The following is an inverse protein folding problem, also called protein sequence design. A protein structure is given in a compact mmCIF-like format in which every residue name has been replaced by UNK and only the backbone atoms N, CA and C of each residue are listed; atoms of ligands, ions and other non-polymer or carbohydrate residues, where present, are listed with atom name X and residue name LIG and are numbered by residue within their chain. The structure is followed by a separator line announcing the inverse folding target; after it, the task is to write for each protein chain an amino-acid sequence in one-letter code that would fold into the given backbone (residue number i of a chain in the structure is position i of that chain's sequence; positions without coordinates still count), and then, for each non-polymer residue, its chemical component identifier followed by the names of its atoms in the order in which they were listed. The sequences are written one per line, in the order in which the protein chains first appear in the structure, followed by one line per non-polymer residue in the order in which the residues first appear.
data_IF_630843123393
#
_entry.id   IF_630843123393
#
_cell.length_a   1.000
_cell.length_b   1.000
_cell.length_c   1.000
_cell.angle_alpha   90.00
_cell.angle_beta   90.00
_cell.angle_gamma   90.00
#
_symmetry.space_group_name_H-M   'P 1'
#
loop_
_entity.id
_entity.type
_entity.pdbx_description
1 polymer ?
#
# COMPACT_ATOMS: atom_id res chain seq x y z
N UNK A 1 -0.62 0.33 -15.63
CA UNK A 1 0.66 -0.61 -15.02
C UNK A 1 0.71 -1.03 -13.59
N UNK A 2 1.48 -1.82 -13.25
CA UNK A 2 1.09 -2.86 -12.27
C UNK A 2 2.53 -2.66 -11.37
N UNK A 3 2.32 -2.10 -10.03
CA UNK A 3 3.30 -2.20 -9.02
C UNK A 3 3.91 -3.30 -8.56
N UNK A 4 4.69 -2.88 -7.44
CA UNK A 4 5.36 -4.09 -6.73
C UNK A 4 4.62 -5.23 -5.99
N UNK A 5 3.06 -5.23 -5.66
CA UNK A 5 2.30 -5.95 -5.04
C UNK A 5 1.69 -7.36 -6.08
N UNK A 6 1.94 -7.06 -7.43
CA UNK A 6 2.19 -8.13 -8.20
C UNK A 6 2.77 -9.46 -8.05
N UNK A 7 3.66 -9.29 -7.17
CA UNK A 7 4.77 -10.24 -6.76
C UNK A 7 4.26 -11.00 -5.27
N UNK A 8 3.23 -10.63 -4.71
CA UNK A 8 3.21 -10.86 -3.29
C UNK A 8 1.93 -12.16 -3.50
N UNK A 9 1.64 -12.76 -2.61
CA UNK A 9 0.81 -13.84 -2.71
C UNK A 9 -0.78 -13.54 -1.67
N UNK A 10 -0.65 -12.83 -1.11
CA UNK A 10 -1.69 -12.47 -0.25
C UNK A 10 -2.96 -11.43 -1.52
N UNK A 11 -4.15 -12.33 -1.78
CA UNK A 11 -5.08 -11.84 -2.35
C UNK A 11 -5.61 -10.90 -2.21
N UNK A 12 -5.42 -9.89 -1.33
CA UNK A 12 -5.72 -8.77 -0.83
C UNK A 12 -4.95 -7.55 -1.75
N UNK A 13 -3.66 -8.02 -1.43
CA UNK A 13 -2.61 -7.36 -1.63
C UNK A 13 -2.36 -6.87 -3.60
N UNK A 14 -2.88 -8.22 -4.34
CA UNK A 14 -2.80 -8.19 -5.35
C UNK A 14 -4.31 -7.69 -6.06
N UNK A 15 -5.47 -7.49 -5.55
CA UNK A 15 -6.46 -6.61 -5.59
C UNK A 15 -5.79 -5.05 -6.12
N UNK A 16 -4.79 -4.48 -5.49
CA UNK A 16 -4.18 -3.50 -5.47
C UNK A 16 -2.87 -3.09 -6.66
N UNK A 17 -2.90 -4.56 -6.90
CA UNK A 17 -1.34 -3.84 -8.02
C UNK A 17 -1.74 -3.64 -9.37
N UNK A 18 -2.89 -2.88 -9.64
CA UNK A 18 -3.23 -2.29 -10.86
C UNK A 18 -3.35 -0.56 -10.48
N UNK A 19 -3.44 -0.33 -9.21
CA UNK A 19 -3.29 1.07 -8.65
C UNK A 19 -2.78 2.14 -9.19
N UNK A 20 -2.53 3.37 -9.43
CA UNK A 20 -1.88 4.44 -10.30
C UNK A 20 -1.16 4.56 -9.02
N UNK A 21 -1.34 4.40 -7.75
CA UNK A 21 -0.57 4.70 -6.25
C UNK A 21 0.69 3.04 -6.30
N UNK A 22 1.81 3.91 -6.01
CA UNK A 22 3.21 2.94 -6.42
C UNK A 22 3.36 2.25 -5.03
N UNK A 23 2.46 1.25 -4.56
CA UNK A 23 2.17 0.39 -3.42
C UNK A 23 3.43 -0.81 -3.31
N UNK A 24 3.87 -0.40 -2.20
CA UNK A 24 4.83 -1.28 -2.22
C UNK A 24 4.65 -2.67 -0.93
N UNK A 25 4.73 -3.76 -0.91
CA UNK A 25 4.48 -4.79 0.17
C UNK A 25 5.49 -4.33 1.36
N UNK A 26 5.26 -4.19 2.79
CA UNK A 26 5.72 -4.12 3.78
C UNK A 26 7.18 -5.47 4.09
N UNK A 27 8.37 -4.84 4.09
CA UNK A 27 9.48 -5.62 3.64
C UNK A 27 10.88 -4.74 4.11
N UNK A 28 11.65 -5.23 4.86
CA UNK A 28 12.76 -4.93 5.36
C UNK A 28 13.75 -3.84 3.78
N UNK A 29 13.61 -4.32 2.23
CA UNK A 29 13.75 -3.45 1.41
C UNK A 29 13.11 -2.35 1.29
N UNK A 30 11.45 -1.89 1.01
CA UNK A 30 10.73 -1.23 1.06
C UNK A 30 11.12 -0.02 2.88
N UNK A 31 11.43 -0.23 3.53
CA UNK A 31 11.89 0.08 4.90
C UNK A 31 13.14 1.11 4.71
N UNK A 32 13.75 0.01 4.02
CA UNK A 32 15.45 0.78 3.83
C UNK A 32 15.28 1.86 2.42
N UNK A 33 14.65 1.90 1.70
CA UNK A 33 14.24 2.88 0.67
C UNK A 33 13.47 3.70 1.30
N UNK A 34 12.83 3.82 2.16
CA UNK A 34 12.01 4.92 2.69
C UNK A 34 13.05 5.90 3.70
N UNK A 35 14.32 5.09 4.41
CA UNK A 35 15.38 5.50 5.17
C UNK A 35 15.87 6.15 3.93
N UNK A 36 16.28 5.80 2.75
CA UNK A 36 16.85 6.64 2.47
C UNK A 36 17.09 7.74 1.15
N UNK A 37 15.58 7.40 0.89
CA UNK A 37 15.04 8.54 0.26
C UNK A 37 14.34 9.67 1.09
N UNK A 38 14.14 9.81 2.59
CA UNK A 38 13.98 10.55 3.43
C UNK A 38 12.66 10.97 3.35
N UNK A 39 11.60 10.02 2.75
CA UNK A 39 10.33 10.36 2.87
C UNK A 39 9.68 9.59 3.63
N UNK A 40 8.42 10.16 4.33
CA UNK A 40 7.67 9.53 4.61
C UNK A 40 7.28 8.90 4.53
N UNK A 41 6.70 7.51 5.40
CA UNK A 41 5.80 6.60 4.85
C UNK A 41 4.32 6.42 5.29
N UNK A 42 3.52 6.13 4.06
CA UNK A 42 2.28 6.14 4.13
C UNK A 42 1.98 4.66 4.41
N UNK A 43 1.38 4.44 5.79
CA UNK A 43 0.87 3.00 5.58
C UNK A 43 -0.56 2.62 5.73
N UNK A 44 -0.78 1.65 4.95
CA UNK A 44 -2.38 1.46 4.58
C UNK A 44 -2.65 0.04 5.03
N UNK A 45 -3.01 -0.40 6.17
CA UNK A 45 -3.43 -1.37 7.02
C UNK A 45 -4.61 -2.03 6.45
N UNK A 46 -5.10 -3.31 5.89
CA UNK A 46 -6.60 -3.72 5.53
C UNK A 46 -6.66 -5.24 4.78
N UNK A 47 -8.06 -5.78 4.72
CA UNK A 47 -7.75 -6.92 4.81
C UNK A 47 -9.31 -6.91 3.06
N UNK A 48 -9.10 -8.51 2.73
CA UNK A 48 -10.04 -8.93 1.76
C UNK A 48 -11.78 -8.30 1.80
N UNK A 49 -12.37 -8.60 3.33
CA UNK A 49 -13.82 -7.81 3.61
C UNK A 49 -13.44 -6.64 4.33
N UNK A 50 -12.91 -6.13 4.34
CA UNK A 50 -12.93 -4.49 4.97
C UNK A 50 -13.76 -3.85 3.83
N UNK A 51 -15.26 -3.17 3.60
CA UNK A 51 -16.08 -2.18 2.96
C UNK A 51 -15.38 -1.16 2.79
N UNK A 52 -14.67 -0.41 3.90
CA UNK A 52 -14.30 0.99 3.90
C UNK A 52 -12.69 1.28 3.19
N UNK A 53 -12.16 0.00 3.23
CA UNK A 53 -11.09 -0.30 2.54
C UNK A 53 -11.12 -0.64 0.91
N UNK A 54 -12.42 -1.18 0.13
CA UNK A 54 -12.94 -0.63 -0.85
C UNK A 54 -12.80 0.56 -1.28
N UNK A 55 -13.95 1.30 -0.71
CA UNK A 55 -14.30 2.66 -0.73
C UNK A 55 -12.95 3.79 -0.91
N UNK A 56 -12.41 3.36 0.16
CA UNK A 56 -11.29 4.05 -0.23
C UNK A 56 -10.25 4.12 -1.54
N UNK A 57 -9.94 2.71 -1.22
CA UNK A 57 -9.67 2.34 -2.72
C UNK A 57 -9.49 2.89 -4.24
N UNK A 58 -11.32 2.88 -4.21
CA UNK A 58 -11.84 3.54 -6.07
C UNK A 58 -12.01 5.12 -5.57
N UNK A 59 -12.19 5.66 -4.47
CA UNK A 59 -12.46 6.98 -4.22
C UNK A 59 -11.16 7.57 -4.66
N UNK A 60 -9.75 7.24 -4.23
CA UNK A 60 -8.65 8.17 -3.52
C UNK A 60 -7.55 7.10 -4.12
N UNK A 61 -6.82 6.00 -4.19
CA UNK A 61 -5.94 5.08 -4.20
C UNK A 61 -6.11 4.57 -6.34
N UNK A 62 -7.06 4.83 -6.58
CA UNK A 62 -7.64 4.53 -8.26
C UNK A 62 -7.21 5.87 -8.55
N UNK A 63 -7.44 6.84 -8.14
CA UNK A 63 -7.48 8.67 -8.33
C UNK A 63 -6.24 8.95 -9.13
N UNK A 64 -6.05 9.24 -10.37
CA UNK A 64 -4.19 9.75 -10.89
C UNK A 64 -4.15 10.93 -10.15
N UNK A 65 -4.88 11.55 -9.74
CA UNK A 65 -4.17 12.79 -8.83
C UNK A 65 -4.07 12.70 -7.84
N UNK A 66 -4.50 11.90 -6.98
CA UNK A 66 -4.24 11.90 -5.67
C UNK A 66 -2.92 10.68 -5.62
N UNK A 67 -3.08 10.01 -6.39
CA UNK A 67 -1.83 8.66 -6.79
C UNK A 67 -0.84 9.76 -7.04
N UNK A 68 -0.70 10.77 -7.49
CA UNK A 68 1.06 11.82 -8.19
C UNK A 68 0.96 11.94 -6.92
N UNK A 69 0.28 12.82 -5.80
CA UNK A 69 0.61 13.52 -4.85
C UNK A 69 1.04 12.55 -4.23
N UNK A 70 0.43 11.33 -3.78
CA UNK A 70 0.81 10.23 -2.62
C UNK A 70 2.30 9.80 -3.24
N UNK A 71 2.54 9.55 -4.59
CA UNK A 71 3.98 8.83 -4.82
C UNK A 71 4.80 10.11 -5.07
N UNK A 72 4.58 11.53 -5.01
CA UNK A 72 5.72 12.52 -5.05
C UNK A 72 5.81 12.76 -3.73
N UNK A 73 5.14 12.60 -2.62
CA UNK A 73 5.09 12.63 -1.23
C UNK A 73 5.65 11.82 -0.50
N UNK A 74 5.20 10.30 -0.46
CA UNK A 74 5.33 9.25 0.43
C UNK A 74 6.02 7.71 -0.17
N UNK A 75 6.66 7.36 0.91
CA UNK A 75 6.56 5.64 0.49
C UNK A 75 5.01 4.90 0.70
N UNK A 76 4.88 4.65 0.09
CA UNK A 76 3.05 3.83 0.18
C UNK A 76 3.83 2.48 0.17
N UNK A 77 2.96 1.96 1.28
CA UNK A 77 2.86 0.38 1.99
C UNK A 77 1.44 0.05 2.31
N UNK A 78 1.25 -0.86 1.43
CA UNK A 78 0.16 -1.68 1.99
C UNK A 78 0.40 -2.94 2.51
N UNK A 79 -0.38 -3.40 3.76
CA UNK A 79 -0.29 -4.53 4.12
C UNK A 79 -1.47 -5.14 4.54
N UNK A 80 -1.40 -6.37 4.41
CA UNK A 80 -2.58 -7.19 4.38
C UNK A 80 -2.62 -7.54 5.79
N UNK A 81 -3.59 -6.96 6.75
CA UNK A 81 -3.95 -7.93 8.12
C UNK A 81 -4.16 -9.01 8.73
N UNK A 82 -4.43 -10.19 8.04
CA UNK A 82 -4.72 -11.47 7.91
C UNK A 82 -3.23 -11.97 7.85
N UNK A 83 -2.27 -11.67 6.79
CA UNK A 83 -0.95 -12.43 6.78
C UNK A 83 -0.03 -11.27 8.00
N UNK A 84 -0.47 -10.37 8.51
CA UNK A 84 0.43 -9.61 9.41
C UNK A 84 -0.21 -8.90 10.34
N UNK A 85 -1.04 -9.67 11.31
CA UNK A 85 -1.61 -9.10 12.18
C UNK A 85 -0.90 -8.10 13.41
N UNK A 86 0.09 -8.71 13.61
CA UNK A 86 1.26 -8.12 14.49
C UNK A 86 1.56 -6.42 13.94
N UNK A 87 1.49 -6.20 12.72
CA UNK A 87 1.65 -4.59 12.31
C UNK A 87 0.43 -3.84 12.62
N UNK A 88 -1.12 -4.57 12.52
CA UNK A 88 -2.46 -3.75 12.97
C UNK A 88 -2.51 -3.97 14.22
N UNK A 89 -1.95 -4.90 15.15
CA UNK A 89 -1.89 -4.23 16.56
C UNK A 89 -1.25 -3.14 17.46
N UNK A 90 -0.34 -2.98 16.21
CA UNK A 90 0.73 -1.42 16.17
C UNK A 90 0.34 -0.23 15.92
N UNK A 91 -0.36 -0.44 14.62
CA UNK A 91 -0.41 0.85 13.88
C UNK A 91 -1.80 1.09 13.55
#
# INVERSE_FOLDING_TARGET
MSNLLKNENSPYLKQHENNPVDWLPWNKQTLKKAKNQKKPIFLSVGYASCHWCHVMAHESFENLETARIMNQKFINIKVDREERPDLDFIF
#
